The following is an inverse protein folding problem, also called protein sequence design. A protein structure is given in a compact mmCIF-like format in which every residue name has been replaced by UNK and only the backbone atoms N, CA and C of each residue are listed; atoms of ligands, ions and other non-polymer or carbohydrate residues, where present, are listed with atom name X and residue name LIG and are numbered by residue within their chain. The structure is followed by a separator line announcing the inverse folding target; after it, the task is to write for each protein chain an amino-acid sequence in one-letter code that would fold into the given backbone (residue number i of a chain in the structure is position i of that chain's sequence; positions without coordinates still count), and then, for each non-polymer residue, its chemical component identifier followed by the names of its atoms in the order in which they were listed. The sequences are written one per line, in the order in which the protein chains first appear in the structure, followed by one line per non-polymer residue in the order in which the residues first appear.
data_IF_160564251595
#
_entry.id   IF_160564251595
#
_cell.length_a   1.000
_cell.length_b   1.000
_cell.length_c   1.000
_cell.angle_alpha   90.00
_cell.angle_beta   90.00
_cell.angle_gamma   90.00
#
_symmetry.space_group_name_H-M   'P 1'
#
loop_
_entity.id
_entity.type
_entity.pdbx_description
1 polymer ?
#
# COMPACT_ATOMS: atom_id res chain seq x y z
N UNK A 1 -29.29 -35.81 7.86
CA UNK A 1 -28.92 -34.20 7.98
C UNK A 1 -28.31 -34.07 6.18
N UNK A 2 -29.53 -33.12 5.95
CA UNK A 2 -28.97 -32.66 4.34
C UNK A 2 -27.53 -32.14 4.48
N UNK A 3 -26.75 -32.72 3.61
CA UNK A 3 -25.26 -31.69 3.67
C UNK A 3 -25.86 -30.50 2.64
N UNK A 4 -25.47 -29.23 3.32
CA UNK A 4 -25.86 -27.66 2.76
C UNK A 4 -25.16 -27.76 1.20
N UNK A 5 -25.75 -27.90 0.11
CA UNK A 5 -24.95 -27.68 -1.18
C UNK A 5 -24.37 -26.32 -1.05
N UNK A 6 -23.59 -25.70 -0.33
CA UNK A 6 -22.56 -24.08 -0.37
C UNK A 6 -22.79 -24.51 -2.16
N UNK A 7 -23.23 -23.26 -2.41
CA UNK A 7 -23.08 -22.82 -3.91
C UNK A 7 -22.15 -22.61 -4.16
N UNK A 8 -21.32 -23.07 -5.15
CA UNK A 8 -20.09 -22.82 -5.25
C UNK A 8 -19.67 -21.40 -5.31
N UNK A 9 -18.72 -20.62 -4.93
CA UNK A 9 -18.97 -19.05 -4.99
C UNK A 9 -17.81 -19.33 -6.28
N UNK A 10 -19.01 -18.58 -7.58
CA UNK A 10 -18.20 -18.62 -8.73
C UNK A 10 -17.06 -16.65 -8.10
N UNK A 11 -15.65 -17.23 -8.64
CA UNK A 11 -15.00 -15.90 -8.97
C UNK A 11 -14.30 -15.84 -7.16
N UNK A 12 -13.24 -14.60 -7.12
CA UNK A 12 -12.41 -14.59 -5.84
C UNK A 12 -13.11 -13.46 -5.40
N UNK A 13 -13.77 -13.58 -3.95
CA UNK A 13 -14.54 -12.04 -3.62
C UNK A 13 -13.57 -11.25 -2.49
N UNK A 14 -12.77 -12.10 -2.45
CA UNK A 14 -11.08 -11.67 -1.35
C UNK A 14 -10.53 -10.95 -2.50
N UNK A 15 -10.37 -10.89 -3.44
CA UNK A 15 -9.87 -9.79 -4.66
C UNK A 15 -10.45 -8.13 -4.32
N UNK A 16 -9.63 -7.25 -4.38
CA UNK A 16 -10.19 -5.90 -4.18
C UNK A 16 -10.32 -5.22 -5.64
N UNK A 17 -9.22 -5.91 -6.68
CA UNK A 17 -8.92 -5.25 -7.81
C UNK A 17 -8.19 -6.73 -8.37
N UNK A 18 -8.23 -6.83 -9.72
CA UNK A 18 -7.50 -7.66 -10.97
C UNK A 18 -7.25 -7.00 -12.05
N UNK A 19 -5.97 -7.21 -12.27
CA UNK A 19 -5.85 -6.69 -14.26
C UNK A 19 -5.22 -7.45 -14.85
N UNK A 20 -4.88 -7.58 -15.92
CA UNK A 20 -4.43 -7.99 -16.99
C UNK A 20 -3.72 -7.11 -17.93
N UNK A 21 -2.25 -7.68 -17.97
CA UNK A 21 -1.51 -6.30 -18.70
C UNK A 21 -0.80 -6.86 -20.03
N UNK A 22 -1.06 -6.04 -21.18
CA UNK A 22 -0.47 -6.65 -22.31
C UNK A 22 1.06 -6.57 -22.58
N UNK A 23 1.37 -6.85 -23.45
CA UNK A 23 3.24 -7.10 -23.84
C UNK A 23 3.01 -5.16 -24.15
N UNK A 24 2.60 -4.46 -24.42
CA UNK A 24 2.53 -3.14 -24.75
C UNK A 24 2.31 -2.11 -23.46
N UNK A 25 2.23 -2.88 -22.26
CA UNK A 25 2.01 -2.46 -20.92
C UNK A 25 0.57 -2.23 -20.43
N UNK A 26 -0.08 -1.75 -21.35
CA UNK A 26 -2.10 -1.52 -20.86
C UNK A 26 -2.15 -2.26 -20.09
N UNK A 27 -2.88 -1.84 -19.09
CA UNK A 27 -4.01 -2.23 -18.10
C UNK A 27 -5.32 -2.45 -18.15
N UNK A 28 -5.94 -3.96 -18.16
CA UNK A 28 -7.08 -4.25 -19.00
C UNK A 28 -7.79 -4.65 -16.98
N UNK A 29 -8.79 -4.17 -16.97
CA UNK A 29 -9.53 -4.60 -15.65
C UNK A 29 -10.28 -6.39 -15.51
N UNK A 30 -9.60 -6.99 -14.47
CA UNK A 30 -10.36 -8.44 -15.06
C UNK A 30 -11.57 -8.40 -14.16
N UNK A 31 -12.82 -8.90 -14.11
CA UNK A 31 -14.08 -8.99 -13.67
C UNK A 31 -14.22 -9.86 -12.27
N UNK A 32 -13.63 -9.54 -11.08
CA UNK A 32 -13.31 -10.11 -9.93
C UNK A 32 -14.58 -11.13 -9.17
N UNK A 33 -15.82 -10.63 -9.86
CA UNK A 33 -16.76 -11.33 -9.47
C UNK A 33 -17.17 -12.71 -10.06
N UNK A 34 -17.10 -12.84 -11.11
CA UNK A 34 -16.73 -14.13 -12.14
C UNK A 34 -15.23 -15.01 -12.42
N UNK A 35 -14.29 -14.25 -11.80
CA UNK A 35 -12.78 -14.69 -11.34
C UNK A 35 -12.56 -15.67 -10.60
N UNK A 36 -12.88 -16.87 -11.65
CA UNK A 36 -12.37 -18.58 -10.85
C UNK A 36 -11.49 -19.12 -11.68
N UNK A 37 -11.08 -20.08 -11.44
CA UNK A 37 -9.80 -20.80 -11.89
C UNK A 37 -9.86 -20.72 -13.33
N UNK A 38 -10.52 -21.23 -14.23
CA UNK A 38 -11.19 -21.00 -15.45
C UNK A 38 -10.25 -19.45 -16.24
N UNK A 39 -11.21 -18.55 -15.54
CA UNK A 39 -11.33 -17.27 -15.99
C UNK A 39 -9.84 -16.86 -15.46
N UNK A 40 -9.13 -17.76 -14.68
CA UNK A 40 -8.04 -17.00 -13.86
C UNK A 40 -6.97 -18.00 -15.07
N UNK A 41 -6.93 -19.12 -15.58
CA UNK A 41 -6.45 -19.63 -16.55
C UNK A 41 -6.23 -19.22 -18.16
N UNK A 42 -7.46 -18.42 -18.39
CA UNK A 42 -7.28 -17.65 -19.81
C UNK A 42 -6.72 -16.33 -19.33
N UNK A 43 -7.13 -15.73 -18.26
CA UNK A 43 -6.19 -14.21 -18.00
C UNK A 43 -4.90 -14.64 -18.31
N UNK A 44 -4.52 -15.37 -17.80
CA UNK A 44 -2.85 -15.80 -17.69
C UNK A 44 -2.26 -16.00 -19.48
N UNK A 45 -3.27 -16.00 -20.27
CA UNK A 45 -2.94 -16.67 -21.81
C UNK A 45 -2.90 -15.31 -22.83
N UNK A 46 -3.92 -15.02 -22.03
CA UNK A 46 -4.61 -13.30 -23.07
C UNK A 46 -3.64 -12.27 -22.61
N UNK A 47 -3.17 -12.32 -21.53
CA UNK A 47 -2.13 -11.44 -20.67
C UNK A 47 -0.83 -11.56 -21.15
N UNK A 48 0.11 -10.95 -21.00
CA UNK A 48 1.81 -10.64 -20.85
C UNK A 48 1.62 -11.21 -19.24
N UNK A 49 1.03 -10.67 -18.38
CA UNK A 49 1.11 -10.71 -16.54
C UNK A 49 -0.33 -10.31 -16.16
N UNK A 50 -0.04 -10.32 -14.86
CA UNK A 50 -1.37 -10.48 -14.01
C UNK A 50 -0.65 -9.37 -13.14
N UNK A 51 -2.06 -8.61 -12.04
CA UNK A 51 -1.10 -8.30 -11.04
C UNK A 51 -3.21 -8.15 -10.34
N UNK A 52 -2.94 -9.05 -9.15
CA UNK A 52 -3.71 -9.70 -8.09
C UNK A 52 -3.91 -8.68 -7.00
N UNK A 53 -4.68 -8.11 -6.54
CA UNK A 53 -4.66 -7.46 -5.14
C UNK A 53 -5.91 -7.96 -4.12
N UNK A 54 -5.06 -8.64 -2.83
CA UNK A 54 -5.84 -9.03 -2.10
C UNK A 54 -6.36 -8.11 -0.69
N UNK A 55 -7.47 -8.67 0.09
CA UNK A 55 -7.79 -8.59 1.43
C UNK A 55 -7.55 -9.76 2.28
N UNK A 56 -6.87 -9.55 3.07
CA UNK A 56 -6.47 -10.72 3.71
C UNK A 56 -7.23 -10.11 5.03
N UNK A 57 -8.14 -9.59 4.94
CA UNK A 57 -9.46 -9.61 6.30
C UNK A 57 -9.92 -10.43 5.81
N UNK A 58 -10.21 -10.73 4.72
CA UNK A 58 -11.52 -11.70 4.36
C UNK A 58 -11.25 -13.50 4.16
N UNK A 59 -12.02 -14.36 5.34
CA UNK A 59 -11.66 -15.38 5.45
C UNK A 59 -11.26 -16.31 4.31
N UNK A 60 -11.57 -16.07 2.95
CA UNK A 60 -12.00 -16.77 1.75
C UNK A 60 -10.22 -16.92 1.23
N UNK A 61 -9.13 -15.40 2.16
CA UNK A 61 -8.15 -15.13 1.46
C UNK A 61 -7.15 -16.21 1.02
N UNK A 62 -7.22 -17.11 2.37
CA UNK A 62 -6.44 -18.33 1.91
C UNK A 62 -6.52 -19.21 1.37
N UNK A 63 -7.28 -19.54 0.90
CA UNK A 63 -7.95 -20.40 -0.63
C UNK A 63 -8.09 -19.86 -1.51
N UNK A 64 -8.61 -18.63 -2.23
CA UNK A 64 -8.24 -17.90 -2.96
C UNK A 64 -6.28 -18.02 -3.34
N UNK A 65 -5.44 -17.83 -2.99
CA UNK A 65 -4.05 -17.45 -2.71
C UNK A 65 -3.16 -18.86 -3.19
N UNK A 66 -4.13 -20.01 -2.69
CA UNK A 66 -3.38 -21.08 -3.09
C UNK A 66 -4.04 -22.06 -4.48
N UNK A 67 -4.46 -21.14 -5.04
CA UNK A 67 -4.95 -21.81 -6.07
C UNK A 67 -4.46 -20.92 -7.44
N UNK A 68 -3.55 -19.95 -6.75
CA UNK A 68 -2.21 -19.33 -7.38
C UNK A 68 -1.15 -20.23 -8.21
N UNK A 69 -1.11 -21.32 -7.56
CA UNK A 69 0.20 -22.21 -7.80
C UNK A 69 1.22 -21.73 -6.85
N UNK A 70 1.67 -21.12 -6.20
CA UNK A 70 2.41 -20.13 -5.51
C UNK A 70 3.17 -21.12 -4.66
N UNK A 71 4.58 -21.25 -4.37
CA UNK A 71 5.20 -22.18 -2.94
C UNK A 71 4.48 -22.21 -1.73
N UNK A 72 4.83 -23.57 -0.73
CA UNK A 72 4.13 -23.11 0.70
C UNK A 72 4.79 -21.82 1.15
N UNK A 73 6.03 -21.65 0.94
CA UNK A 73 6.68 -20.08 1.62
C UNK A 73 6.12 -19.08 0.94
N UNK A 74 5.82 -18.69 -0.22
CA UNK A 74 5.54 -17.72 -0.44
C UNK A 74 3.74 -17.42 -0.62
N UNK A 75 3.13 -18.44 0.03
CA UNK A 75 2.18 -18.41 0.02
C UNK A 75 1.93 -17.81 1.96
N UNK A 76 2.66 -18.21 3.27
CA UNK A 76 2.88 -18.14 3.96
C UNK A 76 2.99 -16.80 4.44
N UNK A 77 4.08 -16.23 3.39
CA UNK A 77 4.59 -14.61 3.54
C UNK A 77 3.68 -13.38 3.45
N UNK A 78 3.13 -14.54 2.22
CA UNK A 78 1.76 -13.39 1.36
C UNK A 78 0.03 -13.49 2.85
N UNK A 79 0.25 -14.20 3.64
CA UNK A 79 -0.74 -14.91 4.61
C UNK A 79 -0.46 -14.19 6.09
N UNK A 80 1.15 -13.57 5.98
CA UNK A 80 1.25 -13.52 7.54
C UNK A 80 0.85 -12.64 7.98
N UNK A 81 0.98 -12.26 9.52
CA UNK A 81 0.70 -10.98 10.52
C UNK A 81 2.58 -10.77 10.33
N UNK A 82 3.19 -10.89 9.72
CA UNK A 82 4.18 -10.00 9.95
C UNK A 82 4.68 -9.05 9.98
N UNK A 83 5.22 -7.87 10.27
CA UNK A 83 4.92 -6.48 10.09
C UNK A 83 6.70 -6.08 10.05
N UNK A 84 7.81 -6.88 10.07
CA UNK A 84 9.07 -6.37 9.94
C UNK A 84 8.89 -5.84 7.94
N UNK A 85 9.64 -5.61 7.76
CA UNK A 85 10.09 -4.93 5.94
C UNK A 85 11.11 -6.47 5.99
N UNK A 86 10.75 -6.51 4.78
CA UNK A 86 11.66 -7.85 4.24
C UNK A 86 11.45 -8.13 2.65
N UNK A 87 13.01 -8.49 2.14
CA UNK A 87 12.81 -8.84 0.84
C UNK A 87 13.42 -10.30 0.40
N UNK A 88 12.66 -11.21 0.08
CA UNK A 88 13.49 -12.26 -0.21
C UNK A 88 13.25 -12.71 -1.48
N UNK A 89 13.92 -14.07 -1.59
CA UNK A 89 14.03 -14.63 -3.01
C UNK A 89 13.73 -16.20 -2.93
N UNK A 90 12.85 -16.65 -3.94
CA UNK A 90 12.94 -18.03 -3.96
C UNK A 90 12.65 -18.31 -5.61
N UNK A 91 13.48 -19.13 -6.23
CA UNK A 91 13.81 -19.07 -7.62
C UNK A 91 14.23 -17.47 -8.15
N UNK A 92 12.99 -17.61 -9.12
CA UNK A 92 13.38 -16.23 -9.59
C UNK A 92 11.39 -15.20 -9.23
N UNK A 93 10.91 -15.53 -8.08
CA UNK A 93 10.03 -15.08 -7.44
C UNK A 93 10.35 -13.87 -6.39
N UNK A 94 10.76 -13.10 -6.17
CA UNK A 94 10.68 -12.33 -5.39
C UNK A 94 9.47 -11.84 -4.42
N UNK A 95 9.34 -11.88 -3.01
CA UNK A 95 8.30 -12.14 -2.15
C UNK A 95 9.14 -10.89 -0.77
N UNK A 96 8.08 -10.44 0.21
CA UNK A 96 8.02 -10.28 1.23
C UNK A 96 6.95 -8.83 1.52
N UNK A 97 7.34 -8.16 2.86
CA UNK A 97 6.47 -7.12 3.26
C UNK A 97 7.23 -5.74 2.68
N UNK A 98 6.25 -4.85 3.28
CA UNK A 98 6.26 -3.39 2.78
C UNK A 98 5.81 -2.57 4.07
N UNK A 99 6.05 -1.54 4.14
CA UNK A 99 5.42 -0.56 4.98
C UNK A 99 4.91 0.24 4.08
N UNK A 100 3.57 0.66 4.01
CA UNK A 100 2.65 1.47 3.60
C UNK A 100 1.68 2.51 4.29
N UNK A 101 1.64 3.90 4.25
CA UNK A 101 0.43 4.75 4.59
C UNK A 101 -0.34 4.11 4.81
N UNK A 102 -2.00 4.30 5.53
CA UNK A 102 -3.26 3.38 5.61
C UNK A 102 -3.82 4.76 4.36
N UNK A 103 -4.55 4.41 3.71
CA UNK A 103 -5.35 4.74 3.04
C UNK A 103 -6.85 5.45 3.96
N UNK A 104 -6.93 6.65 4.54
CA UNK A 104 -8.20 7.00 5.14
C UNK A 104 -8.99 8.24 4.43
N UNK A 105 -10.39 7.18 3.91
CA UNK A 105 -11.34 8.22 3.00
C UNK A 105 -11.52 9.38 3.29
N UNK A 106 -11.49 10.79 2.65
CA UNK A 106 -11.57 12.27 3.01
C UNK A 106 -10.37 12.66 3.72
N UNK A 107 -9.79 12.48 4.39
CA UNK A 107 -8.56 13.04 4.84
C UNK A 107 -8.29 13.93 4.03
N UNK A 108 -7.82 15.16 4.08
CA UNK A 108 -6.91 16.09 3.05
C UNK A 108 -5.79 16.16 4.19
N UNK A 109 -4.82 15.70 3.19
CA UNK A 109 -3.14 15.36 4.15
C UNK A 109 -2.74 16.64 4.29
N UNK A 110 -3.35 17.67 4.38
CA UNK A 110 -2.56 19.18 4.59
C UNK A 110 -2.93 19.54 6.13
N UNK A 111 -3.59 18.58 6.97
CA UNK A 111 -4.03 19.41 7.99
C UNK A 111 -4.01 18.80 9.35
N UNK A 112 -3.00 17.68 9.20
CA UNK A 112 -3.02 16.87 10.09
C UNK A 112 -1.39 16.93 11.18
N UNK A 113 -1.40 17.52 12.18
CA UNK A 113 -0.66 17.59 13.36
C UNK A 113 0.45 16.24 13.55
N UNK A 114 1.83 16.48 13.63
CA UNK A 114 2.77 15.67 14.08
C UNK A 114 2.58 14.14 14.34
N UNK A 115 1.05 14.33 15.30
CA UNK A 115 1.42 12.67 15.92
C UNK A 115 0.27 11.66 15.47
N UNK A 116 1.40 11.46 14.30
CA UNK A 116 1.27 10.06 13.54
C UNK A 116 1.26 8.88 14.01
N UNK A 117 0.16 8.21 14.89
CA UNK A 117 0.43 7.05 15.75
C UNK A 117 0.74 6.29 14.45
N UNK A 118 1.37 4.80 15.40
CA UNK A 118 1.33 3.62 14.56
C UNK A 118 0.09 3.07 13.84
N UNK A 119 -0.67 3.59 14.25
CA UNK A 119 -2.41 3.47 13.70
C UNK A 119 -2.38 3.79 12.08
N UNK A 120 -1.47 4.41 11.59
CA UNK A 120 -1.45 5.04 10.38
C UNK A 120 -0.70 4.30 9.56
N UNK A 121 0.11 3.36 9.72
CA UNK A 121 0.75 2.45 9.20
C UNK A 121 0.08 1.18 8.83
N UNK A 122 -0.04 0.46 7.59
CA UNK A 122 0.05 -0.73 6.95
C UNK A 122 0.66 -1.45 6.48
N UNK A 123 0.73 -2.64 6.22
CA UNK A 123 1.50 -3.66 5.68
C UNK A 123 1.40 -4.27 4.18
N UNK A 124 2.03 -4.41 3.33
CA UNK A 124 1.82 -4.60 2.14
C UNK A 124 2.68 -5.90 2.03
N UNK A 125 2.35 -7.02 1.65
CA UNK A 125 2.94 -8.16 1.37
C UNK A 125 2.63 -8.18 -0.34
N UNK A 126 3.41 -8.87 -0.89
CA UNK A 126 3.66 -8.60 -2.01
C UNK A 126 4.57 -10.10 -2.54
N UNK A 127 4.34 -10.27 -3.55
CA UNK A 127 4.51 -11.76 -4.27
C UNK A 127 5.04 -11.11 -5.75
N UNK A 128 6.59 -11.16 -6.97
CA UNK A 128 6.50 -10.92 -7.80
C UNK A 128 7.36 -11.81 -8.17
N UNK A 129 6.48 -12.37 -9.35
CA UNK A 129 7.23 -13.84 -10.67
C UNK A 129 7.15 -12.55 -11.63
N UNK A 130 7.35 -13.88 -12.93
CA UNK A 130 8.10 -12.85 -13.99
C UNK A 130 6.73 -12.68 -14.86
N UNK A 131 5.75 -13.03 -14.62
CA UNK A 131 4.00 -13.01 -15.05
C UNK A 131 3.04 -12.98 -14.28
N UNK A 132 3.19 -12.60 -13.05
CA UNK A 132 2.64 -12.27 -11.72
C UNK A 132 2.92 -11.36 -10.55
N UNK A 133 1.80 -11.04 -10.43
CA UNK A 133 2.21 -9.53 -9.14
C UNK A 133 1.02 -9.80 -8.51
N UNK A 134 1.54 -10.45 -6.77
CA UNK A 134 0.14 -10.75 -5.65
C UNK A 134 0.64 -9.73 -5.01
N UNK A 135 -0.49 -9.05 -4.87
CA UNK A 135 -0.09 -7.74 -3.18
C UNK A 135 -1.23 -8.41 -2.39
N UNK A 136 -1.49 -7.95 -1.35
CA UNK A 136 -2.04 -8.04 -0.38
C UNK A 136 -2.09 -7.46 0.95
N UNK A 137 -3.24 -6.94 1.15
CA UNK A 137 -3.36 -6.10 2.49
C UNK A 137 -4.61 -6.13 3.63
N UNK A 138 -4.20 -5.76 4.78
CA UNK A 138 -5.46 -6.10 5.85
C UNK A 138 -6.29 -4.72 5.63
N UNK A 139 -5.69 -3.88 5.36
CA UNK A 139 -6.36 -2.48 5.22
C UNK A 139 -5.93 -1.63 4.30
N UNK A 140 -7.00 -0.45 3.62
CA UNK A 140 -6.30 -0.14 2.27
C UNK A 140 -5.01 1.18 2.36
N UNK A 141 -4.23 0.79 1.74
CA UNK A 141 -3.01 1.42 1.51
C UNK A 141 -2.99 2.68 0.44
N UNK A 142 -2.28 3.32 0.64
CA UNK A 142 -1.96 4.97 -0.01
C UNK A 142 -1.42 4.65 -0.88
N UNK A 143 -0.30 3.98 -1.08
CA UNK A 143 0.49 4.09 -2.10
C UNK A 143 0.31 3.15 -3.14
N UNK A 144 -0.45 2.04 -3.07
CA UNK A 144 -1.17 0.77 -3.83
C UNK A 144 -2.43 1.25 -4.06
N UNK A 145 -2.77 1.74 -3.78
CA UNK A 145 -4.20 2.75 -4.78
C UNK A 145 -3.73 3.77 -5.04
N UNK A 146 -2.65 4.52 -4.95
CA UNK A 146 -2.35 5.63 -5.61
C UNK A 146 -1.69 5.29 -7.31
N UNK A 147 -1.32 3.76 -6.99
CA UNK A 147 -0.67 3.31 -8.38
C UNK A 147 -1.95 2.79 -9.13
N UNK A 148 -2.60 1.87 -8.69
CA UNK A 148 -4.15 1.39 -8.95
C UNK A 148 -4.85 2.58 -9.43
N UNK A 149 -5.08 3.78 -9.07
CA UNK A 149 -5.35 4.68 -9.69
C UNK A 149 -4.70 5.23 -11.14
N UNK A 150 -3.33 5.21 -11.38
CA UNK A 150 -2.38 5.12 -12.05
C UNK A 150 -3.25 4.39 -13.61
N UNK A 151 -2.96 2.97 -12.85
CA UNK A 151 -3.02 2.32 -13.87
C UNK A 151 -4.28 2.01 -14.85
N UNK A 152 -5.56 2.70 -13.58
CA UNK A 152 -7.08 2.97 -14.17
C UNK A 152 -6.85 4.21 -15.18
N UNK A 153 -6.22 5.25 -15.19
CA UNK A 153 -5.89 6.74 -15.75
C UNK A 153 -4.92 6.28 -17.30
N UNK A 154 -5.30 5.01 -17.11
CA UNK A 154 -4.18 4.67 -18.85
C UNK A 154 -2.41 4.53 -18.40
N UNK A 155 -2.20 4.41 -17.36
CA UNK A 155 -0.60 4.55 -17.21
C UNK A 155 -0.19 3.06 -17.67
N UNK A 156 0.73 2.78 -18.90
CA UNK A 156 1.35 1.58 -18.71
C UNK A 156 2.38 1.36 -17.93
N UNK A 157 2.34 0.64 -18.01
CA UNK A 157 3.65 -0.44 -16.89
C UNK A 157 4.18 -1.80 -17.68
N UNK A 158 5.90 -1.59 -18.17
CA UNK A 158 5.97 -2.38 -19.50
C UNK A 158 6.23 -3.97 -18.42
N UNK A 159 6.81 -3.59 -17.13
CA UNK A 159 6.64 -5.17 -16.34
C UNK A 159 5.90 -5.54 -14.79
N UNK A 160 5.86 -6.65 -14.17
CA UNK A 160 5.40 -6.92 -13.23
C UNK A 160 6.21 -5.89 -11.99
N UNK A 161 7.47 -5.94 -12.57
CA UNK A 161 8.64 -5.14 -11.27
C UNK A 161 8.31 -3.52 -11.41
N UNK A 162 7.79 -2.67 -12.24
CA UNK A 162 7.60 -1.54 -12.22
C UNK A 162 6.31 -1.07 -11.64
N UNK A 163 5.17 -1.85 -11.73
CA UNK A 163 4.32 -1.28 -10.66
C UNK A 163 4.77 -1.20 -9.38
N UNK A 164 5.77 -3.00 -8.94
CA UNK A 164 5.86 -2.90 -7.60
C UNK A 164 6.76 -1.38 -7.15
N UNK A 165 7.98 -1.17 -8.12
CA UNK A 165 8.90 0.31 -8.02
C UNK A 165 7.87 1.32 -8.10
N UNK A 166 7.02 1.55 -8.71
CA UNK A 166 5.89 3.00 -8.75
C UNK A 166 5.46 2.78 -7.22
N UNK A 167 4.86 1.78 -6.45
CA UNK A 167 4.24 1.64 -5.20
C UNK A 167 5.45 2.11 -4.10
N UNK A 168 6.61 1.61 -4.27
CA UNK A 168 7.75 2.33 -3.47
C UNK A 168 8.38 3.51 -3.47
N UNK A 169 8.04 4.06 -4.74
CA UNK A 169 8.23 5.30 -5.63
C UNK A 169 6.98 6.65 -4.79
N UNK A 170 5.75 6.13 -5.30
CA UNK A 170 4.89 6.63 -3.73
C UNK A 170 5.23 6.88 -2.85
N UNK A 171 5.11 5.63 -2.03
CA UNK A 171 5.89 5.63 -0.44
C UNK A 171 6.87 6.48 -0.20
N UNK A 172 8.02 6.64 -1.05
CA UNK A 172 9.42 7.21 -0.76
C UNK A 172 8.98 9.14 -1.07
N UNK A 173 8.20 9.01 -2.03
CA UNK A 173 7.96 10.61 -2.01
C UNK A 173 6.42 11.09 -0.76
N UNK A 174 5.77 10.16 -0.49
CA UNK A 174 5.26 10.41 0.96
C UNK A 174 5.82 11.06 1.93
N UNK A 175 6.81 9.90 1.91
CA UNK A 175 7.30 10.34 3.33
C UNK A 175 8.87 11.64 3.34
N UNK A 176 9.57 11.86 1.84
CA UNK A 176 9.86 12.89 1.75
C UNK A 176 9.10 14.49 1.87
N UNK A 177 7.86 14.08 1.50
CA UNK A 177 6.69 15.21 1.98
C UNK A 177 6.43 15.25 3.43
N UNK A 178 6.15 13.79 4.20
CA UNK A 178 5.99 14.25 5.61
C UNK A 178 7.19 14.91 6.49
N UNK A 179 8.26 14.95 5.78
CA UNK A 179 9.90 15.20 6.17
C UNK A 179 9.87 16.54 6.13
N UNK A 180 9.76 17.05 4.93
CA UNK A 180 9.42 18.87 4.80
C UNK A 180 8.22 18.94 5.37
N UNK A 181 7.26 18.97 5.80
CA UNK A 181 6.24 19.08 6.40
C UNK A 181 6.87 19.44 7.81
N UNK A 182 7.43 18.19 8.52
CA UNK A 182 7.93 18.34 9.84
C UNK A 182 9.29 19.63 9.89
N UNK A 183 9.89 19.64 8.84
CA UNK A 183 10.94 20.96 9.12
C UNK A 183 10.30 22.05 8.88
N UNK A 184 9.40 22.14 8.35
CA UNK A 184 8.43 23.59 8.40
C UNK A 184 8.18 23.72 9.98
N UNK A 185 7.07 22.63 10.45
CA UNK A 185 6.87 23.20 11.50
C UNK A 185 7.46 23.31 12.65
N UNK A 186 8.98 22.14 12.75
CA UNK A 186 9.86 22.52 13.89
C UNK A 186 10.49 23.94 13.70
N UNK A 187 10.59 24.92 12.58
CA UNK A 187 10.85 26.05 12.49
C UNK A 187 9.89 26.87 13.01
N UNK A 188 8.76 26.60 12.43
CA UNK A 188 7.73 27.42 13.06
C UNK A 188 7.49 27.40 14.69
N UNK A 189 7.82 26.05 15.27
CA UNK A 189 7.80 25.74 16.41
C UNK A 189 9.36 27.03 17.54
N UNK A 190 10.38 26.93 16.56
CA UNK A 190 11.66 27.40 17.41
C UNK A 190 11.69 29.12 17.05
N UNK A 191 10.88 29.80 15.72
CA UNK A 191 10.23 31.23 16.03
C UNK A 191 9.54 31.59 16.84
N UNK A 192 8.50 31.06 17.51
CA UNK A 192 7.49 30.48 18.54
C UNK A 192 8.54 31.02 19.91
N UNK A 193 9.36 30.17 19.65
CA UNK A 193 9.86 29.77 21.44
C UNK A 193 11.60 31.45 21.01
N UNK A 194 11.64 31.40 20.34
CA UNK A 194 12.55 32.70 20.28
C UNK A 194 11.85 34.53 20.00
N UNK A 195 10.38 34.06 19.93
CA UNK A 195 10.02 35.72 19.86
C UNK A 195 9.41 35.54 21.58
N UNK A 196 9.22 34.44 22.23
CA UNK A 196 8.48 34.46 23.68
C UNK A 196 9.66 34.75 24.54
N UNK A 197 10.71 34.12 24.12
CA UNK A 197 11.68 34.42 25.21
C UNK A 197 12.53 36.10 24.62
N UNK A 198 12.08 36.46 23.64
CA UNK A 198 12.51 38.22 23.28
C UNK A 198 11.99 38.59 24.34
N UNK A 199 10.37 38.78 24.17
CA UNK A 199 9.06 39.04 24.77
C UNK A 199 9.32 39.41 26.06
N UNK A 200 9.68 37.83 26.69
CA UNK A 200 10.48 37.88 28.32
C UNK A 200 11.18 38.89 29.12
N UNK A 201 12.12 39.22 28.10
CA UNK A 201 13.62 39.57 28.06
C UNK A 201 13.43 41.54 27.75
N UNK A 202 12.25 41.33 26.74
CA UNK A 202 12.07 43.13 26.85
C UNK A 202 11.41 43.45 28.41
N UNK A 203 10.17 42.77 28.59
CA UNK A 203 9.48 42.64 29.66
C UNK A 203 10.49 43.29 30.86
N UNK A 204 11.20 42.46 31.31
CA UNK A 204 12.39 41.67 32.36
C UNK A 204 13.00 43.72 32.07
N UNK A 205 13.65 43.36 31.02
CA UNK A 205 14.25 45.34 31.04
C UNK A 205 13.70 46.32 31.36
N UNK A 206 12.41 46.27 30.51
CA UNK A 206 11.32 47.21 30.66
C UNK A 206 11.19 47.25 32.69
N UNK A 207 11.02 46.71 33.10
CA UNK A 207 10.61 46.75 34.98
C UNK A 207 12.12 46.83 35.41
N UNK A 208 13.29 46.42 34.85
CA UNK A 208 14.49 47.11 35.21
C UNK A 208 14.71 48.59 35.02
N UNK A 209 14.43 49.14 34.10
CA UNK A 209 14.02 50.68 33.83
C UNK A 209 13.62 51.20 34.64
N UNK A 210 12.57 50.69 34.97
CA UNK A 210 11.59 51.53 35.76
C UNK A 210 11.84 52.04 37.10
N UNK A 211 12.84 51.37 37.75
CA UNK A 211 13.43 50.89 38.75
C UNK A 211 14.52 51.69 39.29
N UNK A 212 15.04 51.90 38.60
CA UNK A 212 16.35 53.56 38.07
C UNK A 212 16.01 54.92 37.74
#
# INVERSE_FOLDING_TARGET
VPATDALPFRGMPCLVWAYGFDADGSGHPLEVATLDDEHLSKARQEHAWLWLHFDTSDARTPQAIARLGLSEEITEALLSHDTHVSLQMEGVTAFGVFVDWRHQRGVDIGKHSFARSEKEVGWLHFAVGADLLVTARRQALRSVEQVHQHVRGGVHFDSVAEVLEAIVEQFAASVAHATDELGTELDRIEDRVLTDRLGEERRDLAVLRRQG
#
